data_IF_141733057351
#
_entry.id   IF_141733057351
#
_cell.length_a   1.000
_cell.length_b   1.000
_cell.length_c   1.000
_cell.angle_alpha   90.00
_cell.angle_beta   90.00
_cell.angle_gamma   90.00
#
_symmetry.space_group_name_H-M   'P 1'
#
loop_
_entity.id
_entity.type
_entity.pdbx_description
1 polymer ?
#
# COMPACT_ATOMS: atom_id res chain seq x y z
N UNK A 1 4.72 -31.86 6.50
CA UNK A 1 5.37 -30.56 6.80
C UNK A 1 4.50 -29.36 6.62
N UNK A 2 4.40 -28.02 7.84
CA UNK A 2 2.94 -27.54 7.56
C UNK A 2 4.35 -26.22 6.42
N UNK A 3 3.28 -26.12 5.76
CA UNK A 3 3.89 -25.09 4.33
C UNK A 3 3.36 -23.46 5.25
N UNK A 4 4.24 -22.93 5.12
CA UNK A 4 3.61 -21.24 5.55
C UNK A 4 4.34 -20.57 4.60
N UNK A 5 3.43 -19.67 3.97
CA UNK A 5 3.62 -18.92 3.18
C UNK A 5 4.81 -17.73 3.55
N UNK A 6 4.92 -16.88 2.88
CA UNK A 6 6.29 -15.15 3.35
C UNK A 6 5.92 -14.82 4.72
N UNK A 7 4.79 -14.50 5.28
CA UNK A 7 3.98 -14.08 6.19
C UNK A 7 4.10 -14.99 7.79
N UNK A 8 4.37 -16.56 7.03
CA UNK A 8 4.05 -17.32 8.58
C UNK A 8 2.99 -17.73 8.52
N UNK A 9 1.97 -17.34 7.67
CA UNK A 9 0.17 -18.10 7.55
C UNK A 9 0.67 -19.35 7.37
N UNK A 10 -0.06 -20.36 8.33
CA UNK A 10 -0.39 -21.82 7.39
C UNK A 10 -1.63 -21.96 6.08
N UNK A 11 -1.17 -21.83 5.22
CA UNK A 11 -1.73 -21.75 4.21
C UNK A 11 -2.02 -23.31 3.90
N UNK A 12 -1.90 -24.68 4.57
CA UNK A 12 -2.74 -26.01 4.42
C UNK A 12 -4.03 -25.75 5.23
N UNK A 13 -4.15 -24.98 5.87
CA UNK A 13 -5.59 -24.54 6.76
C UNK A 13 -6.79 -23.39 6.62
N UNK A 14 -6.16 -23.00 5.38
CA UNK A 14 -7.18 -21.89 4.88
C UNK A 14 -8.39 -22.09 4.55
N UNK A 15 -9.34 -22.24 5.62
CA UNK A 15 -10.78 -22.72 5.10
C UNK A 15 -11.71 -21.80 4.48
N UNK A 16 -10.76 -20.54 4.11
CA UNK A 16 -11.66 -19.43 3.74
C UNK A 16 -11.11 -18.74 2.30
N UNK A 17 -10.32 -19.88 1.18
CA UNK A 17 -10.02 -19.58 0.05
C UNK A 17 -8.71 -20.48 -0.32
N UNK A 18 -8.57 -20.24 -1.65
CA UNK A 18 -8.04 -21.03 -2.32
C UNK A 18 -6.79 -20.22 -2.84
N UNK A 19 -5.30 -20.26 -2.48
CA UNK A 19 -4.11 -19.82 -2.71
C UNK A 19 -3.37 -20.35 -3.32
N UNK A 20 -2.97 -19.34 -4.47
CA UNK A 20 -1.79 -20.32 -6.03
C UNK A 20 -0.14 -18.96 -5.41
N UNK A 21 0.73 -19.46 -6.24
CA UNK A 21 1.57 -19.13 -5.89
C UNK A 21 2.45 -18.52 -7.69
N UNK A 22 2.92 -17.29 -7.84
CA UNK A 22 3.21 -16.38 -8.73
C UNK A 22 4.71 -16.00 -8.88
N UNK A 23 5.29 -16.26 -10.19
CA UNK A 23 5.99 -15.56 -10.08
C UNK A 23 6.20 -14.49 -10.84
N UNK A 24 6.44 -13.10 -10.22
CA UNK A 24 6.02 -11.86 -10.91
C UNK A 24 6.33 -11.46 -11.81
N UNK A 25 8.19 -11.81 -11.82
CA UNK A 25 8.62 -11.21 -12.93
C UNK A 25 8.39 -12.09 -14.35
N UNK A 26 8.12 -13.74 -14.12
CA UNK A 26 7.68 -14.14 -15.42
C UNK A 26 6.56 -14.11 -15.61
N UNK A 27 5.41 -13.88 -14.68
CA UNK A 27 3.90 -13.99 -14.92
C UNK A 27 3.20 -14.91 -14.70
N UNK A 28 4.36 -16.23 -14.31
CA UNK A 28 3.55 -17.65 -14.41
C UNK A 28 3.24 -17.75 -12.70
N UNK A 29 2.58 -19.02 -12.91
CA UNK A 29 1.98 -19.83 -11.85
C UNK A 29 3.47 -20.35 -11.17
N UNK A 30 3.75 -20.94 -10.07
CA UNK A 30 4.65 -21.49 -9.43
C UNK A 30 3.91 -22.89 -8.83
N UNK A 31 4.52 -23.51 -8.14
CA UNK A 31 3.88 -24.77 -7.16
C UNK A 31 4.56 -23.97 -6.17
N UNK A 32 5.60 -23.16 -5.65
CA UNK A 32 5.59 -22.71 -4.24
C UNK A 32 6.43 -21.40 -4.67
N UNK A 33 6.03 -20.60 -3.50
CA UNK A 33 7.26 -19.35 -3.26
C UNK A 33 8.26 -19.94 -2.19
N UNK A 34 9.63 -19.50 -2.30
CA UNK A 34 10.72 -20.55 -1.09
C UNK A 34 11.08 -18.90 -0.97
N UNK A 35 11.52 -18.25 0.52
CA UNK A 35 12.21 -17.11 1.33
C UNK A 35 12.92 -16.29 0.49
N UNK A 36 13.89 -17.28 -0.38
CA UNK A 36 15.05 -16.56 -0.75
C UNK A 36 14.41 -15.80 -2.25
N UNK A 37 13.06 -15.80 -2.61
CA UNK A 37 12.68 -15.65 -4.17
C UNK A 37 11.91 -14.36 -4.19
N UNK A 38 12.48 -12.98 -3.97
CA UNK A 38 11.89 -12.08 -3.98
C UNK A 38 10.43 -11.71 -4.92
N UNK A 39 10.61 -12.54 -6.23
CA UNK A 39 10.02 -12.35 -7.19
C UNK A 39 8.53 -13.17 -7.07
N UNK A 40 8.26 -14.27 -6.12
CA UNK A 40 7.23 -14.83 -5.42
C UNK A 40 6.31 -13.92 -4.89
N UNK A 41 5.06 -14.03 -5.49
CA UNK A 41 3.95 -14.26 -4.64
C UNK A 41 3.31 -14.91 -4.50
N UNK A 42 2.06 -15.01 -3.57
CA UNK A 42 1.19 -15.87 -2.96
C UNK A 42 0.11 -14.68 -3.18
N UNK A 43 -1.05 -15.13 -3.94
CA UNK A 43 -2.48 -14.92 -4.62
C UNK A 43 -3.64 -15.94 -3.94
N UNK A 44 -4.45 -14.93 -3.54
CA UNK A 44 -5.73 -16.37 -2.93
C UNK A 44 -6.84 -15.68 -3.14
N UNK A 45 -7.61 -16.54 -3.90
CA UNK A 45 -9.20 -16.23 -4.31
C UNK A 45 -9.94 -16.69 -3.10
N UNK A 46 -10.47 -15.91 -2.24
CA UNK A 46 -11.53 -15.95 -1.00
C UNK A 46 -12.69 -16.61 -1.62
N UNK A 47 -13.31 -17.60 -0.73
CA UNK A 47 -14.39 -18.05 -0.50
C UNK A 47 -15.64 -16.87 -0.59
N UNK A 48 -16.60 -16.85 -0.98
CA UNK A 48 -18.06 -16.27 -0.33
C UNK A 48 -18.01 -15.85 0.91
N UNK A 49 -17.90 -15.03 1.54
CA UNK A 49 -17.71 -14.03 2.80
C UNK A 49 -16.50 -14.30 3.84
N UNK A 50 -15.19 -14.71 2.84
CA UNK A 50 -14.02 -14.39 3.69
C UNK A 50 -13.02 -13.42 2.81
N UNK A 51 -12.51 -12.78 3.25
CA UNK A 51 -11.99 -11.17 3.09
C UNK A 51 -10.37 -11.13 3.66
N UNK A 52 -9.45 -10.39 2.99
CA UNK A 52 -8.05 -10.63 3.02
C UNK A 52 -7.26 -11.22 1.88
N UNK A 53 -5.91 -10.55 2.79
CA UNK A 53 -5.22 -11.67 1.74
C UNK A 53 -4.30 -13.02 1.61
N UNK A 54 -4.91 -13.56 2.93
CA UNK A 54 -4.90 -14.60 2.88
C UNK A 54 -6.13 -15.78 3.20
N UNK A 55 -7.53 -14.77 3.05
CA UNK A 55 -8.26 -15.08 3.78
C UNK A 55 -8.70 -15.78 4.62
N UNK A 56 -8.28 -14.85 5.60
CA UNK A 56 -8.44 -15.06 6.95
C UNK A 56 -9.22 -14.43 7.91
N UNK A 57 -10.20 -13.13 7.07
CA UNK A 57 -11.26 -12.57 7.73
C UNK A 57 -12.72 -13.30 7.63
N UNK A 58 -13.15 -14.18 8.52
CA UNK A 58 -14.82 -14.19 8.29
C UNK A 58 -15.83 -13.45 8.07
N UNK A 59 -15.35 -12.18 8.61
CA UNK A 59 -16.56 -11.25 9.27
C UNK A 59 -16.18 -9.87 8.47
N UNK A 60 -16.77 -9.52 7.35
CA UNK A 60 -16.66 -8.20 6.49
C UNK A 60 -17.12 -7.10 7.18
N UNK A 61 -17.26 -6.98 8.55
CA UNK A 61 -17.44 -5.96 9.59
C UNK A 61 -15.96 -5.78 10.14
N UNK A 62 -15.83 -7.37 10.76
CA UNK A 62 -14.57 -6.81 11.03
C UNK A 62 -13.07 -6.68 10.72
N UNK A 63 -13.07 -6.96 8.99
CA UNK A 63 -12.51 -6.19 7.94
C UNK A 63 -12.33 -4.96 8.22
N UNK A 64 -13.39 -4.56 7.68
CA UNK A 64 -13.69 -3.18 7.55
C UNK A 64 -13.25 -2.58 8.43
N UNK A 65 -13.62 -2.33 10.06
CA UNK A 65 -12.87 -2.29 11.07
C UNK A 65 -11.51 -1.75 11.09
N UNK A 66 -10.75 -2.85 10.40
CA UNK A 66 -9.27 -2.93 10.28
C UNK A 66 -9.15 -1.50 9.55
N UNK A 67 -9.39 -1.51 8.38
CA UNK A 67 -9.65 -0.65 7.17
C UNK A 67 -9.57 0.65 7.62
N UNK A 68 -10.68 0.82 8.34
CA UNK A 68 -11.26 2.17 8.79
C UNK A 68 -9.95 2.75 9.98
N UNK A 69 -9.71 1.34 10.78
CA UNK A 69 -8.48 1.99 12.05
C UNK A 69 -7.16 2.41 11.00
N UNK A 70 -6.87 2.02 10.30
CA UNK A 70 -5.58 2.35 9.88
C UNK A 70 -5.89 3.26 9.03
N UNK A 71 -6.85 4.32 8.23
CA UNK A 71 -7.27 5.45 7.98
C UNK A 71 -7.57 6.30 8.77
N UNK A 72 -7.46 5.68 9.70
CA UNK A 72 -7.65 7.43 11.08
C UNK A 72 -6.23 7.60 11.65
N UNK A 73 -5.32 6.32 11.60
CA UNK A 73 -3.87 6.07 12.14
C UNK A 73 -2.94 7.50 11.05
N UNK A 74 -3.40 6.94 9.74
CA UNK A 74 -2.74 7.47 8.95
C UNK A 74 -3.04 9.56 9.09
N UNK A 75 -4.61 9.34 9.47
CA UNK A 75 -5.21 10.71 9.57
C UNK A 75 -4.21 11.70 10.80
N UNK A 76 -3.98 10.59 11.76
CA UNK A 76 -3.35 11.26 13.26
C UNK A 76 -2.04 11.17 13.43
N UNK A 77 -1.04 10.59 12.39
CA UNK A 77 -0.12 10.69 11.85
C UNK A 77 0.28 12.09 10.61
N UNK A 78 -0.45 12.48 10.12
CA UNK A 78 -0.70 13.64 9.36
C UNK A 78 -0.93 14.82 10.32
N UNK A 79 -1.73 14.72 10.99
CA UNK A 79 -2.05 16.05 12.23
C UNK A 79 -0.51 16.23 12.76
N UNK A 80 -0.08 14.63 13.66
CA UNK A 80 1.09 14.76 14.99
C UNK A 80 2.48 15.69 13.28
N UNK A 81 2.45 14.99 12.11
CA UNK A 81 3.59 15.96 11.32
C UNK A 81 3.32 17.18 10.85
N UNK A 82 1.98 17.74 11.01
CA UNK A 82 1.72 18.95 10.89
C UNK A 82 1.43 20.02 11.61
N UNK A 83 1.53 19.07 12.83
CA UNK A 83 2.05 20.21 14.66
C UNK A 83 3.47 20.35 15.22
N UNK A 84 4.07 18.91 14.74
CA UNK A 84 5.53 18.99 15.70
C UNK A 84 6.46 19.07 15.30
N UNK A 85 7.10 20.15 15.67
CA UNK A 85 8.39 20.33 15.12
C UNK A 85 9.62 19.67 14.83
N UNK A 86 10.03 19.16 13.80
CA UNK A 86 10.72 17.92 13.49
C UNK A 86 12.01 18.21 14.03
N UNK A 87 12.64 16.72 14.00
CA UNK A 87 13.79 16.81 14.72
C UNK A 87 13.94 15.39 14.01
N UNK A 88 15.25 14.94 14.40
CA UNK A 88 15.99 13.48 13.30
C UNK A 88 14.86 12.60 14.29
N UNK A 89 15.07 12.35 14.77
CA UNK A 89 14.73 11.36 16.15
C UNK A 89 12.56 11.47 15.64
N UNK A 90 12.35 12.75 15.84
CA UNK A 90 10.67 12.39 15.04
C UNK A 90 10.46 12.13 13.84
N UNK A 91 11.24 12.59 13.29
CA UNK A 91 11.40 12.66 11.52
C UNK A 91 10.97 10.40 11.73
N UNK A 92 12.26 9.97 11.99
CA UNK A 92 12.55 8.57 12.20
C UNK A 92 11.59 7.67 12.94
N UNK A 93 11.07 8.32 13.83
CA UNK A 93 9.56 7.87 14.24
C UNK A 93 7.89 7.74 13.41
N UNK A 94 8.47 9.13 12.92
CA UNK A 94 7.51 8.68 11.74
C UNK A 94 6.95 8.35 10.68
N UNK A 95 8.67 7.59 10.43
CA UNK A 95 8.38 7.20 8.99
C UNK A 95 8.39 5.30 8.96
N UNK A 96 8.86 5.19 10.73
CA UNK A 96 8.48 3.86 11.53
C UNK A 96 6.59 3.69 11.25
N UNK A 97 6.49 4.57 12.18
CA UNK A 97 5.04 4.92 11.82
C UNK A 97 4.53 4.51 10.34
N UNK A 98 4.78 5.02 9.73
CA UNK A 98 4.22 5.40 8.17
C UNK A 98 4.26 3.54 7.83
N UNK A 99 5.87 3.02 8.03
CA UNK A 99 5.95 1.62 7.48
C UNK A 99 4.86 0.70 8.16
N UNK A 100 4.68 0.74 9.06
CA UNK A 100 3.94 -0.25 10.09
C UNK A 100 2.65 -0.15 9.74
N UNK A 101 1.95 0.90 9.61
CA UNK A 101 0.51 1.39 8.88
C UNK A 101 0.43 1.00 7.35
N UNK A 102 1.61 1.09 6.80
CA UNK A 102 1.28 0.33 5.70
C UNK A 102 1.49 -0.71 5.29
N UNK A 103 1.84 -1.43 6.35
CA UNK A 103 2.64 -3.19 6.53
C UNK A 103 1.04 -4.04 5.72
N UNK A 104 0.21 -3.97 5.79
CA UNK A 104 -1.23 -4.45 4.94
C UNK A 104 -1.79 -3.68 4.02
N UNK A 105 -1.14 -3.87 2.92
CA UNK A 105 -1.54 -2.61 1.79
C UNK A 105 -3.01 -3.41 1.14
N UNK A 106 -3.50 -4.30 1.16
CA UNK A 106 -5.25 -4.57 0.87
C UNK A 106 -5.60 -3.82 2.51
N UNK A 107 -5.45 -3.44 3.12
CA UNK A 107 -6.15 -2.66 4.24
C UNK A 107 -6.29 -1.01 4.34
N UNK A 108 -5.39 -0.14 3.03
CA UNK A 108 -5.24 1.05 2.56
C UNK A 108 -6.50 1.46 1.70
N UNK A 109 -7.64 1.77 2.21
CA UNK A 109 -8.43 1.71 1.34
C UNK A 109 -8.51 3.14 0.45
N UNK A 110 -9.41 2.86 -0.87
CA UNK A 110 -9.15 3.63 -2.09
C UNK A 110 -9.98 4.98 -1.59
N UNK A 111 -9.64 5.94 -0.97
CA UNK A 111 -10.21 6.58 -0.73
C UNK A 111 -9.44 8.29 -0.34
N UNK A 112 -10.05 9.26 -0.17
CA UNK A 112 -9.39 10.83 -0.08
C UNK A 112 -8.69 10.81 1.44
N UNK A 113 -9.15 9.97 2.42
CA UNK A 113 -8.38 9.94 3.59
C UNK A 113 -7.37 9.06 3.21
N UNK A 114 -6.60 8.14 3.14
CA UNK A 114 -5.35 7.09 2.80
C UNK A 114 -4.79 7.77 2.30
N UNK A 115 -4.21 8.89 0.77
CA UNK A 115 -4.13 9.13 -0.37
C UNK A 115 -3.60 10.62 0.37
N UNK A 116 -5.07 11.13 0.70
CA UNK A 116 -4.78 12.36 1.46
C UNK A 116 -3.66 12.91 2.67
N UNK A 117 -3.49 11.50 3.24
CA UNK A 117 -2.64 11.67 4.67
C UNK A 117 -1.52 10.78 3.96
N UNK A 118 -1.19 9.86 3.20
CA UNK A 118 0.04 9.18 3.50
C UNK A 118 1.26 10.00 2.78
N UNK A 119 0.58 10.36 1.12
CA UNK A 119 1.46 11.31 0.35
C UNK A 119 1.96 12.75 1.27
N UNK A 120 1.50 13.29 1.45
CA UNK A 120 1.60 14.05 2.27
C UNK A 120 2.91 14.13 3.70
N UNK A 121 2.20 12.95 4.48
CA UNK A 121 3.62 12.36 5.40
C UNK A 121 4.56 12.02 4.92
N UNK A 122 4.42 11.56 4.44
CA UNK A 122 5.95 10.66 3.33
C UNK A 122 6.89 11.88 2.50
N UNK A 123 5.72 13.13 2.09
CA UNK A 123 6.26 14.17 1.67
C UNK A 123 7.04 14.85 2.67
N UNK A 124 6.49 15.20 3.98
CA UNK A 124 6.75 15.62 5.14
C UNK A 124 8.39 15.04 5.61
N UNK A 125 8.18 13.89 5.70
CA UNK A 125 8.94 12.96 6.23
C UNK A 125 10.88 12.90 5.64
N UNK A 126 10.65 13.20 3.61
CA UNK A 126 11.34 13.32 2.67
C UNK A 126 12.19 14.36 3.03
N UNK A 127 11.16 15.54 3.51
CA UNK A 127 11.84 17.09 3.44
C UNK A 127 12.45 17.37 4.24
N UNK A 128 12.32 16.81 5.47
CA UNK A 128 12.85 17.10 6.70
C UNK A 128 14.12 15.96 6.86
N UNK A 129 13.79 15.21 5.87
CA UNK A 129 15.29 13.74 6.41
C UNK A 129 16.56 14.96 5.78
N UNK A 130 16.27 15.33 4.73
CA UNK A 130 17.57 16.37 4.07
C UNK A 130 17.67 17.71 4.61
N UNK A 131 16.31 18.32 4.94
CA UNK A 131 16.74 19.50 5.96
C UNK A 131 18.04 19.31 7.26
N UNK A 132 17.43 17.90 7.47
CA UNK A 132 17.94 18.15 9.17
C UNK A 132 19.01 16.90 9.13
N UNK A 133 19.76 16.10 7.89
CA UNK A 133 20.58 15.81 7.81
C UNK A 133 20.82 14.51 7.95
N UNK A 134 19.27 13.61 8.12
CA UNK A 134 18.98 12.14 8.52
C UNK A 134 20.14 11.19 7.59
N UNK A 135 20.58 9.89 8.06
CA UNK A 135 21.41 9.37 7.27
C UNK A 135 20.97 8.27 6.60
N UNK A 136 21.06 7.95 5.62
CA UNK A 136 20.22 7.05 4.33
C UNK A 136 20.07 5.60 5.34
N UNK A 137 20.81 5.32 6.09
CA UNK A 137 20.62 3.99 6.65
C UNK A 137 19.37 4.29 7.75
N UNK A 138 18.83 5.09 8.27
CA UNK A 138 17.76 5.70 9.24
C UNK A 138 16.48 5.82 7.73
N UNK A 139 16.56 5.45 7.05
CA UNK A 139 15.39 6.01 5.96
C UNK A 139 15.05 5.04 5.31
N UNK A 140 15.88 3.80 5.01
CA UNK A 140 15.61 2.53 4.69
C UNK A 140 13.92 1.93 4.50
N UNK A 141 12.96 2.38 5.51
CA UNK A 141 11.78 2.18 5.34
C UNK A 141 11.09 2.91 4.40
N UNK A 142 11.50 3.75 3.90
CA UNK A 142 11.03 5.02 2.88
C UNK A 142 10.81 3.68 1.81
N UNK A 143 11.31 2.88 0.93
CA UNK A 143 11.51 1.61 0.01
C UNK A 143 9.96 1.16 0.20
N UNK A 144 9.71 0.07 1.59
CA UNK A 144 8.62 -0.58 2.08
C UNK A 144 7.75 0.30 2.15
N UNK A 145 7.67 1.23 2.44
CA UNK A 145 6.45 2.33 2.64
C UNK A 145 6.05 2.55 1.15
N UNK A 146 6.41 3.01 0.49
CA UNK A 146 6.34 2.90 -1.40
C UNK A 146 6.12 2.04 -1.86
N UNK A 147 6.60 0.79 -1.60
CA UNK A 147 6.25 -0.59 -2.03
C UNK A 147 4.74 -0.76 -1.96
N UNK A 148 4.61 -0.76 -0.42
CA UNK A 148 3.42 -1.26 0.39
C UNK A 148 2.26 -0.54 -0.36
N UNK A 149 2.55 1.04 -0.45
CA UNK A 149 1.49 1.59 -1.22
C UNK A 149 0.67 1.84 -2.83
N UNK A 150 2.43 1.33 -3.40
CA UNK A 150 2.20 0.77 -4.63
C UNK A 150 1.40 -0.29 -4.92
N UNK A 151 1.25 -1.13 -4.05
CA UNK A 151 0.44 -2.30 -4.00
C UNK A 151 -0.83 -2.25 -3.64
N UNK A 152 -1.29 -1.20 -2.91
CA UNK A 152 -2.35 -0.97 -2.03
C UNK A 152 -3.53 -0.84 -3.24
N UNK A 153 -4.98 -1.25 -3.17
CA UNK A 153 -5.98 -0.69 -3.94
C UNK A 153 -5.97 0.87 -3.77
N UNK A 154 -5.86 1.66 -3.07
CA UNK A 154 -5.86 3.54 -2.84
C UNK A 154 -5.18 3.66 -3.75
N UNK A 155 -4.01 3.17 -4.12
CA UNK A 155 -2.79 3.57 -5.62
C UNK A 155 -3.26 3.30 -6.87
N UNK A 156 -3.81 1.81 -7.24
CA UNK A 156 -4.81 1.94 -8.25
C UNK A 156 -5.67 2.54 -8.19
N UNK A 157 -6.73 2.92 -7.66
CA UNK A 157 -7.78 3.59 -7.83
C UNK A 157 -7.23 5.13 -7.81
N UNK A 158 -5.74 6.12 -7.59
CA UNK A 158 -5.46 7.39 -7.71
C UNK A 158 -4.62 7.22 -9.00
N UNK A 159 -4.38 6.18 -9.59
CA UNK A 159 -3.55 5.76 -11.20
C UNK A 159 -4.80 6.04 -12.29
N UNK A 160 -5.60 5.19 -11.69
CA UNK A 160 -6.98 5.53 -12.77
C UNK A 160 -7.37 6.77 -13.04
N UNK A 161 -7.68 7.02 -11.84
CA UNK A 161 -8.28 8.79 -11.67
C UNK A 161 -7.35 9.34 -12.23
N UNK A 162 -6.17 9.63 -12.31
CA UNK A 162 -4.98 10.26 -13.19
C UNK A 162 -4.83 9.97 -14.05
N UNK A 163 -5.12 8.57 -14.86
CA UNK A 163 -5.08 8.18 -16.73
C UNK A 163 -6.81 8.69 -16.68
N UNK A 164 -7.43 8.88 -16.39
CA UNK A 164 -8.97 9.35 -16.96
C UNK A 164 -8.64 11.27 -17.24
N UNK A 165 -7.96 11.66 -16.15
CA UNK A 165 -7.91 12.84 -16.06
C UNK A 165 -6.90 13.63 -17.40
N UNK A 166 -5.77 12.72 -17.83
CA UNK A 166 -5.11 12.73 -18.79
C UNK A 166 -5.78 12.32 -20.21
N UNK A 167 -6.50 11.90 -20.42
CA UNK A 167 -7.69 11.17 -21.13
C UNK A 167 -8.37 12.20 -21.88
N UNK A 168 -9.08 13.20 -20.95
CA UNK A 168 -10.26 13.87 -20.76
C UNK A 168 -9.54 15.17 -21.21
N UNK A 169 -8.08 15.30 -21.04
CA UNK A 169 -7.25 16.92 -21.49
C UNK A 169 -7.10 16.78 -22.59
N UNK A 170 -6.24 15.35 -23.08
CA UNK A 170 -6.02 15.26 -24.30
C UNK A 170 -7.52 15.67 -25.60
N UNK A 171 -8.46 15.35 -25.48
CA UNK A 171 -9.50 15.05 -25.80
C UNK A 171 -9.75 16.67 -26.13
N UNK A 172 -9.75 17.49 -24.78
CA UNK A 172 -9.76 18.89 -25.11
C UNK A 172 -9.08 19.66 -25.86
N UNK A 173 -8.06 19.18 -25.71
CA UNK A 173 -6.67 20.00 -26.67
C UNK A 173 -7.09 19.35 -27.97
N UNK A 174 -7.50 18.55 -28.54
CA UNK A 174 -7.64 17.57 -29.96
C UNK A 174 -8.97 18.50 -30.23
N UNK A 175 -10.06 18.71 -29.56
CA UNK A 175 -11.40 19.52 -29.99
C UNK A 175 -10.78 20.95 -30.07
N UNK A 176 -9.74 21.13 -29.66
CA UNK A 176 -9.70 22.97 -29.40
C UNK A 176 -8.65 22.91 -30.95
N UNK A 177 -8.00 21.99 -31.67
CA UNK A 177 -7.03 22.34 -32.70
C UNK A 177 -8.38 22.20 -33.92
N UNK A 178 -9.37 21.24 -33.93
CA UNK A 178 -10.59 21.42 -34.54
C UNK A 178 -11.20 22.48 -35.29
N UNK A 179 -11.46 23.27 -33.94
CA UNK A 179 -11.81 24.65 -34.13
C UNK A 179 -10.88 25.72 -34.74
N UNK A 180 -10.05 25.65 -34.31
CA UNK A 180 -8.84 26.72 -35.35
C UNK A 180 -8.43 26.80 -36.82
N UNK A 181 -8.85 25.36 -37.34
CA UNK A 181 -8.81 25.24 -39.01
C UNK A 181 -10.01 25.52 -39.60
#
# INVERSE_FOLDING_TARGET
GVQFDLTGVNLTGASGGECHYYNVDAGVQVDRCTIDNSSCKSVCNCYYGYYGPACEYNNVTEYNQYKAARANLLGYLKAVTDILEPSRAAVTTWLTSLSEVSERPEQLESGSNTTNSFFPVLNTILTQSVNLGVPYEDLLDVDTCVTNMANSQAFSTALSFVRRKRRRDRRYLRDYKEIET
#
